data_IF_835367585593
#
_entry.id   IF_835367585593
#
_cell.length_a   1.000
_cell.length_b   1.000
_cell.length_c   1.000
_cell.angle_alpha   90.00
_cell.angle_beta   90.00
_cell.angle_gamma   90.00
#
_symmetry.space_group_name_H-M   'P 1'
#
loop_
_entity.id
_entity.type
_entity.pdbx_description
1 polymer ?
#
# COMPACT_ATOMS: atom_id res chain seq x y z
N UNK A 1 2.79 -35.92 31.24
CA UNK A 1 2.94 -34.38 31.23
C UNK A 1 3.44 -33.86 29.61
N UNK A 2 2.66 -32.82 29.68
CA UNK A 2 2.62 -32.28 28.20
C UNK A 2 3.65 -31.29 28.02
N UNK A 3 3.96 -31.70 27.22
CA UNK A 3 5.58 -31.09 26.67
C UNK A 3 5.42 -29.61 25.90
N UNK A 4 5.43 -28.67 26.80
CA UNK A 4 5.23 -27.52 27.09
C UNK A 4 5.93 -26.49 26.06
N UNK A 5 6.17 -26.94 24.77
CA UNK A 5 5.83 -25.94 23.14
C UNK A 5 5.49 -24.65 23.19
N UNK A 6 5.74 -23.52 23.53
CA UNK A 6 5.77 -21.80 23.10
C UNK A 6 4.92 -22.31 21.81
N UNK A 7 3.65 -21.85 21.43
CA UNK A 7 3.45 -22.01 20.39
C UNK A 7 4.17 -21.34 18.97
N UNK A 8 3.91 -21.70 17.85
CA UNK A 8 4.63 -20.87 16.51
C UNK A 8 3.64 -19.97 16.34
N UNK A 9 4.43 -19.04 15.61
CA UNK A 9 3.26 -17.70 15.64
C UNK A 9 3.70 -16.90 13.65
N UNK A 10 2.95 -17.10 13.08
CA UNK A 10 3.14 -16.55 11.90
C UNK A 10 2.36 -15.34 11.74
N UNK A 11 2.92 -14.41 10.96
CA UNK A 11 2.41 -13.07 10.97
C UNK A 11 1.90 -12.99 9.49
N UNK A 12 0.90 -12.46 8.90
CA UNK A 12 0.38 -11.80 7.75
C UNK A 12 0.04 -10.73 7.51
N UNK A 13 1.52 -10.12 6.79
CA UNK A 13 0.83 -8.77 6.58
C UNK A 13 0.50 -8.20 5.53
N UNK A 14 -0.59 -7.25 5.42
CA UNK A 14 -1.73 -6.87 4.67
C UNK A 14 -0.99 -5.71 3.36
N UNK A 15 -1.79 -5.80 2.06
CA UNK A 15 -1.43 -4.40 2.02
C UNK A 15 -1.86 -2.94 2.53
N UNK A 16 -1.58 -2.09 1.70
CA UNK A 16 -1.86 -0.76 2.29
C UNK A 16 -0.72 0.45 1.38
N UNK A 17 -0.07 0.63 0.98
CA UNK A 17 0.18 1.33 -0.07
C UNK A 17 0.97 2.29 1.32
N UNK A 18 1.42 3.48 1.43
CA UNK A 18 1.50 4.36 2.57
C UNK A 18 1.43 4.05 4.11
N UNK A 19 0.27 3.56 4.16
CA UNK A 19 -0.53 3.17 5.08
C UNK A 19 0.87 1.73 5.95
N UNK A 20 1.40 1.10 5.07
CA UNK A 20 1.90 -0.22 5.15
C UNK A 20 3.60 -0.21 6.67
N UNK A 21 3.75 1.41 6.04
CA UNK A 21 4.90 1.55 7.26
C UNK A 21 4.16 1.41 9.22
N UNK A 22 2.51 1.06 8.94
CA UNK A 22 2.17 0.51 10.86
C UNK A 22 2.53 -0.53 10.85
N UNK A 23 2.74 -1.54 9.77
CA UNK A 23 3.85 -2.63 9.80
C UNK A 23 4.69 -3.04 10.61
N UNK A 24 5.76 -1.88 10.58
CA UNK A 24 6.67 -1.74 11.36
C UNK A 24 6.46 -1.49 12.83
N UNK A 25 5.43 -0.52 13.20
CA UNK A 25 4.75 -0.69 14.54
C UNK A 25 4.32 -1.71 15.18
N UNK A 26 3.84 -2.39 14.43
CA UNK A 26 3.39 -3.42 14.99
C UNK A 26 4.19 -4.55 15.23
N UNK A 27 5.35 -5.15 14.36
CA UNK A 27 6.37 -5.54 14.59
C UNK A 27 7.12 -5.21 15.92
N UNK A 28 7.50 -4.02 16.13
CA UNK A 28 7.83 -3.30 17.28
C UNK A 28 7.03 -3.34 18.40
N UNK A 29 5.85 -3.20 18.56
CA UNK A 29 4.68 -3.38 19.44
C UNK A 29 4.92 -5.04 20.09
N UNK A 30 4.98 -5.94 18.78
CA UNK A 30 5.09 -7.43 19.32
C UNK A 30 6.62 -7.86 19.96
N UNK A 31 7.36 -6.99 19.38
CA UNK A 31 9.14 -7.13 20.14
C UNK A 31 9.03 -6.96 21.23
N UNK A 32 8.36 -5.86 21.74
CA UNK A 32 8.06 -5.24 22.66
C UNK A 32 7.45 -5.97 23.98
N UNK A 33 6.71 -7.13 23.84
CA UNK A 33 5.98 -7.59 24.73
C UNK A 33 6.90 -9.57 24.24
N UNK A 34 7.88 -9.44 23.65
CA UNK A 34 8.94 -10.88 23.92
C UNK A 34 8.10 -11.57 22.50
N UNK A 35 7.24 -10.75 21.69
CA UNK A 35 6.78 -12.02 21.23
C UNK A 35 7.69 -11.43 19.58
N UNK A 36 7.93 -12.56 18.55
CA UNK A 36 8.90 -12.71 17.41
C UNK A 36 8.34 -13.75 16.46
N UNK A 37 7.22 -13.59 15.68
CA UNK A 37 6.78 -14.16 14.57
C UNK A 37 7.58 -15.43 14.10
N UNK A 38 7.96 -16.37 14.07
CA UNK A 38 8.10 -17.56 13.73
C UNK A 38 8.45 -17.29 11.84
N UNK A 39 7.25 -17.38 11.50
CA UNK A 39 7.09 -16.94 9.76
C UNK A 39 6.25 -15.92 9.51
N UNK A 40 6.43 -15.07 8.14
CA UNK A 40 6.13 -14.36 8.00
C UNK A 40 5.80 -14.22 6.32
N UNK A 41 4.30 -13.86 6.09
CA UNK A 41 3.71 -14.13 5.00
C UNK A 41 3.13 -12.38 4.32
N UNK A 42 3.37 -11.96 3.37
CA UNK A 42 3.10 -10.64 2.91
C UNK A 42 2.87 -10.00 1.48
N UNK A 43 1.77 -8.77 1.77
CA UNK A 43 1.10 -8.66 -0.13
C UNK A 43 1.78 -7.09 0.10
N UNK A 44 2.26 -6.77 -1.22
CA UNK A 44 2.85 -5.78 -1.13
C UNK A 44 3.39 -4.73 -0.49
N UNK A 45 2.96 -3.58 0.13
CA UNK A 45 3.88 -3.11 1.11
C UNK A 45 4.13 -3.91 2.62
N UNK A 46 3.37 -5.13 2.57
CA UNK A 46 2.96 -6.16 3.83
C UNK A 46 4.22 -6.84 3.27
N UNK A 47 4.68 -7.09 1.96
CA UNK A 47 6.21 -8.30 1.35
C UNK A 47 7.50 -7.26 1.83
N UNK A 48 7.16 -5.99 1.40
CA UNK A 48 8.29 -5.20 1.55
C UNK A 48 8.65 -5.20 3.01
N UNK A 49 8.03 -4.79 3.98
CA UNK A 49 8.10 -5.03 5.51
C UNK A 49 8.36 -5.82 5.73
N UNK A 50 7.94 -7.06 5.78
CA UNK A 50 7.72 -8.65 5.73
C UNK A 50 9.41 -8.99 5.54
N UNK A 51 10.16 -9.05 4.68
CA UNK A 51 10.97 -8.78 4.09
C UNK A 51 12.31 -8.77 4.43
N UNK A 52 12.24 -7.12 5.20
CA UNK A 52 12.96 -6.74 5.86
C UNK A 52 13.19 -7.48 7.71
N UNK A 53 11.54 -7.48 7.75
CA UNK A 53 11.99 -8.28 8.96
C UNK A 53 12.15 -9.73 9.24
N UNK A 54 12.14 -10.35 8.33
CA UNK A 54 12.35 -12.03 7.98
C UNK A 54 14.11 -12.47 7.76
N UNK A 55 14.17 -10.75 7.52
CA UNK A 55 16.14 -10.37 7.26
C UNK A 55 16.74 -9.94 8.11
N UNK A 56 16.33 -9.56 9.40
CA UNK A 56 16.82 -8.79 10.51
C UNK A 56 17.05 -7.40 9.77
N UNK A 57 16.44 -6.46 9.19
CA UNK A 57 16.79 -5.01 8.84
C UNK A 57 15.30 -4.58 8.46
N UNK A 58 14.79 -5.12 9.62
CA UNK A 58 13.91 -3.47 10.10
C UNK A 58 14.32 -2.38 10.46
N UNK A 59 15.19 -2.19 11.64
CA UNK A 59 16.02 -1.12 12.10
C UNK A 59 16.31 0.18 11.26
N UNK A 60 16.79 -1.07 9.99
CA UNK A 60 17.19 -0.14 8.61
C UNK A 60 16.73 0.56 7.93
N UNK A 61 15.47 -0.12 7.89
CA UNK A 61 13.93 0.24 7.28
C UNK A 61 13.27 1.13 7.62
N UNK A 62 13.03 1.13 8.94
CA UNK A 62 12.31 2.08 10.09
C UNK A 62 13.39 3.69 9.60
N UNK A 63 14.54 3.55 10.09
CA UNK A 63 15.36 4.97 9.89
C UNK A 63 14.97 5.15 8.57
N UNK A 64 15.12 4.39 7.90
CA UNK A 64 15.37 4.71 5.48
C UNK A 64 13.45 5.58 6.02
N UNK A 65 12.33 4.85 6.42
CA UNK A 65 11.08 5.17 5.93
C UNK A 65 10.68 6.94 6.96
N UNK A 66 11.47 6.77 8.09
CA UNK A 66 11.18 8.01 8.87
C UNK A 66 11.91 9.19 8.06
N UNK A 67 13.03 8.91 7.16
CA UNK A 67 13.51 9.78 6.94
C UNK A 67 12.83 10.60 5.26
N UNK A 68 11.98 9.91 5.16
CA UNK A 68 11.40 10.34 3.86
C UNK A 68 10.76 11.90 3.61
N UNK A 69 10.65 12.48 3.28
CA UNK A 69 10.73 14.14 2.93
C UNK A 69 9.52 13.79 1.35
N UNK A 70 8.69 14.85 1.88
CA UNK A 70 7.13 14.59 0.36
C UNK A 70 8.47 14.79 -0.73
N UNK A 71 9.13 15.45 -1.02
CA UNK A 71 9.77 15.47 -2.38
C UNK A 71 10.52 14.28 -2.75
N UNK A 72 11.07 13.38 -2.05
CA UNK A 72 11.71 12.09 -1.95
C UNK A 72 10.67 11.09 -2.76
N UNK A 73 9.46 11.16 -2.44
CA UNK A 73 8.47 10.55 -2.41
C UNK A 73 8.06 10.94 -4.06
N UNK A 74 7.51 12.64 -4.09
CA UNK A 74 7.81 12.97 -5.66
C UNK A 74 8.75 12.19 -6.73
N UNK A 75 10.19 12.81 -6.16
CA UNK A 75 11.03 12.13 -6.90
C UNK A 75 11.57 10.30 -7.44
N UNK A 76 10.90 9.68 -6.57
CA UNK A 76 10.61 8.04 -6.65
C UNK A 76 9.32 8.14 -7.78
N UNK A 77 8.90 8.89 -7.66
CA UNK A 77 7.98 8.60 -8.70
C UNK A 77 7.96 9.29 -10.11
N UNK A 78 8.53 10.38 -10.57
CA UNK A 78 8.76 11.32 -11.41
C UNK A 78 9.50 11.07 -12.71
N UNK A 79 10.62 9.92 -11.78
CA UNK A 79 11.96 9.89 -13.26
C UNK A 79 12.06 9.18 -14.38
N UNK A 80 10.89 8.43 -14.62
CA UNK A 80 10.43 7.72 -15.93
C UNK A 80 9.79 9.05 -16.73
N UNK A 81 8.84 10.14 -16.42
CA UNK A 81 7.89 10.59 -17.62
C UNK A 81 8.68 11.01 -18.50
N UNK A 82 10.20 11.07 -18.86
CA UNK A 82 10.54 11.57 -20.35
C UNK A 82 10.77 10.70 -21.13
N UNK A 83 10.19 9.39 -21.08
CA UNK A 83 10.28 8.11 -21.95
C UNK A 83 8.63 7.90 -22.47
N UNK A 84 7.96 8.00 -22.07
CA UNK A 84 6.34 7.57 -22.68
C UNK A 84 6.23 6.29 -22.22
N UNK A 85 5.78 5.94 -21.09
CA UNK A 85 5.44 5.00 -20.40
C UNK A 85 5.74 4.62 -18.99
N UNK A 86 4.68 4.49 -17.78
CA UNK A 86 4.81 3.73 -16.88
C UNK A 86 5.86 4.06 -15.97
N UNK A 87 5.17 4.13 -14.83
CA UNK A 87 6.18 4.67 -13.23
C UNK A 87 7.21 3.70 -13.31
N UNK A 88 8.09 3.15 -13.28
CA UNK A 88 9.43 2.57 -12.89
C UNK A 88 9.66 3.00 -12.02
N UNK A 89 8.75 1.95 -11.01
CA UNK A 89 9.18 2.05 -9.62
C UNK A 89 10.64 1.45 -8.82
N UNK A 90 11.43 0.75 -10.14
CA UNK A 90 12.59 -0.07 -9.53
C UNK A 90 13.65 0.84 -8.25
N UNK A 91 14.02 1.83 -8.37
CA UNK A 91 14.78 2.62 -7.69
C UNK A 91 14.36 2.49 -6.34
N UNK A 92 13.19 2.19 -5.58
CA UNK A 92 12.55 2.27 -4.57
C UNK A 92 13.11 0.63 -3.82
N UNK A 93 12.74 -0.16 -5.17
CA UNK A 93 13.64 -1.59 -4.40
C UNK A 93 14.31 -1.54 -4.39
N UNK A 94 15.92 -0.89 -5.80
CA UNK A 94 17.12 -0.92 -5.16
C UNK A 94 17.47 -0.41 -4.68
N UNK A 95 16.73 0.91 -4.04
CA UNK A 95 17.25 1.53 -2.56
C UNK A 95 17.59 0.17 -1.41
N UNK A 96 15.93 -0.36 -1.23
CA UNK A 96 15.79 -1.26 -0.61
C UNK A 96 16.64 -2.41 -0.17
N UNK A 97 17.25 -2.57 -1.73
CA UNK A 97 18.05 -3.82 -2.12
C UNK A 97 19.52 -3.68 -1.50
N UNK A 98 19.54 -2.30 -1.92
CA UNK A 98 21.12 -1.73 -1.43
C UNK A 98 21.38 -2.03 0.13
N UNK A 99 19.95 -1.51 1.27
CA UNK A 99 20.21 -2.06 2.22
C UNK A 99 20.03 -2.80 2.83
N UNK A 100 19.17 -4.36 2.49
CA UNK A 100 19.14 -5.34 2.81
C UNK A 100 19.83 -6.53 1.88
N UNK A 101 20.29 -6.50 1.04
CA UNK A 101 21.59 -7.33 0.40
C UNK A 101 21.09 -7.63 -0.45
N UNK A 102 21.70 -8.91 -1.43
CA UNK A 102 21.43 -9.85 -2.72
C UNK A 102 21.26 -11.13 -2.26
N UNK A 103 20.16 -10.91 -1.74
CA UNK A 103 19.47 -12.59 -1.10
C UNK A 103 18.22 -13.24 -1.49
N UNK A 104 18.32 -14.61 -1.75
CA UNK A 104 17.37 -15.86 -1.76
C UNK A 104 16.50 -15.74 -0.47
N UNK A 105 15.08 -16.09 -1.07
CA UNK A 105 14.43 -15.95 0.11
C UNK A 105 14.44 -17.14 1.01
N UNK A 106 14.96 -18.47 0.53
CA UNK A 106 15.63 -19.69 0.82
C UNK A 106 16.31 -19.56 1.87
N UNK A 107 17.12 -18.50 2.02
CA UNK A 107 18.21 -18.13 2.98
C UNK A 107 18.52 -17.30 3.90
N UNK A 108 17.13 -16.69 4.08
CA UNK A 108 16.58 -15.24 5.09
C UNK A 108 16.28 -16.50 6.57
N UNK A 109 16.87 -15.50 7.61
CA UNK A 109 16.29 -15.85 9.00
C UNK A 109 15.25 -16.24 9.61
N UNK A 110 13.92 -15.89 8.97
CA UNK A 110 12.90 -16.70 8.80
C UNK A 110 12.57 -16.83 7.62
N UNK A 111 11.64 -18.30 7.85
CA UNK A 111 10.78 -18.29 6.37
C UNK A 111 9.97 -17.17 6.06
N UNK A 112 9.70 -16.83 4.88
CA UNK A 112 9.49 -15.37 4.44
C UNK A 112 8.16 -16.02 3.13
N UNK A 113 7.01 -15.93 2.65
CA UNK A 113 6.04 -15.99 2.00
C UNK A 113 5.69 -13.80 1.06
N UNK A 114 5.80 -13.74 -0.02
CA UNK A 114 5.65 -12.99 -0.73
C UNK A 114 4.36 -13.10 -1.49
N UNK A 115 3.12 -12.51 -1.47
CA UNK A 115 1.99 -12.56 -2.28
C UNK A 115 1.90 -12.09 -3.78
N UNK A 116 1.94 -12.61 -5.07
CA UNK A 116 1.61 -11.30 -6.24
C UNK A 116 0.63 -12.56 -6.83
N UNK A 117 0.30 -11.57 -8.03
CA UNK A 117 -0.94 -12.32 -8.61
C UNK A 117 -0.40 -12.30 -9.88
N UNK A 118 -0.35 -13.09 -10.78
CA UNK A 118 -0.30 -14.01 -12.22
C UNK A 118 -1.57 -13.31 -13.41
N UNK A 119 -0.92 -11.79 -14.10
CA UNK A 119 -2.50 -10.72 -14.53
C UNK A 119 -2.81 -11.94 -15.63
N UNK A 120 -2.38 -12.96 -16.20
CA UNK A 120 -3.36 -13.35 -17.21
C UNK A 120 -4.26 -14.46 -17.07
N UNK A 121 -4.06 -15.26 -15.61
CA UNK A 121 -4.63 -15.75 -15.17
C UNK A 121 -5.38 -15.90 -13.79
N UNK A 122 -5.03 -14.83 -13.26
CA UNK A 122 -5.60 -15.02 -11.91
C UNK A 122 -5.13 -15.73 -10.94
N UNK A 123 -4.11 -16.03 -11.42
CA UNK A 123 -3.70 -16.89 -9.83
C UNK A 123 -2.93 -16.38 -8.98
N UNK A 124 -2.60 -16.88 -7.78
CA UNK A 124 -2.23 -16.26 -6.19
C UNK A 124 -0.92 -17.02 -6.84
N UNK A 125 0.22 -16.52 -6.49
CA UNK A 125 1.49 -16.68 -6.59
C UNK A 125 2.29 -16.46 -5.18
N UNK A 126 2.85 -17.94 -4.47
CA UNK A 126 3.67 -17.21 -3.49
C UNK A 126 5.16 -16.99 -3.73
N UNK A 127 5.86 -16.78 -3.43
CA UNK A 127 7.60 -16.89 -3.74
C UNK A 127 7.82 -16.87 -2.40
N UNK A 128 8.11 -18.30 -2.12
CA UNK A 128 9.31 -18.63 -1.14
C UNK A 128 10.75 -18.86 -1.72
N UNK A 129 11.06 -19.06 -2.29
CA UNK A 129 12.51 -19.06 -2.84
C UNK A 129 12.31 -18.25 -4.34
N UNK A 130 14.44 -18.30 -4.20
CA UNK A 130 14.51 -17.00 -5.49
C UNK A 130 14.81 -15.87 -5.14
N UNK A 131 15.01 -14.93 -6.21
CA UNK A 131 15.10 -13.26 -5.70
C UNK A 131 14.65 -12.16 -4.65
N UNK A 132 14.74 -12.00 -3.84
CA UNK A 132 13.92 -11.28 -2.88
C UNK A 132 13.89 -9.92 -3.07
N UNK A 133 14.31 -9.52 -4.06
CA UNK A 133 14.16 -8.26 -4.67
C UNK A 133 13.07 -8.13 -5.49
N UNK A 134 13.25 -9.40 -6.77
CA UNK A 134 12.04 -9.52 -7.41
C UNK A 134 10.88 -10.14 -7.06
N UNK A 135 11.04 -10.92 -6.06
CA UNK A 135 9.69 -11.31 -5.45
C UNK A 135 8.46 -10.06 -4.81
N UNK A 136 9.27 -9.38 -3.74
CA UNK A 136 8.70 -8.21 -3.24
C UNK A 136 8.25 -7.00 -4.45
N UNK A 137 9.52 -6.85 -5.16
CA UNK A 137 8.60 -5.97 -6.61
C UNK A 137 7.60 -6.38 -7.32
N UNK A 138 7.53 -8.27 -7.71
CA UNK A 138 7.01 -8.60 -8.52
C UNK A 138 5.12 -7.89 -7.24
N UNK A 139 5.46 -8.45 -6.16
CA UNK A 139 4.34 -8.21 -4.65
C UNK A 139 3.91 -6.62 -5.19
N UNK A 140 4.85 -5.86 -5.07
CA UNK A 140 4.37 -4.36 -4.84
C UNK A 140 3.89 -3.31 -6.23
N UNK A 141 4.03 -4.50 -7.57
CA UNK A 141 3.17 -3.85 -8.63
C UNK A 141 1.70 -3.52 -9.33
N UNK A 142 1.50 -2.76 -8.05
CA UNK A 142 0.43 -2.02 -8.06
C UNK A 142 -0.27 -1.67 -9.20
N UNK A 143 -1.30 -2.55 -10.23
CA UNK A 143 -1.78 -1.96 -11.30
C UNK A 143 -2.38 -0.23 -11.50
N UNK A 144 -1.95 0.44 -12.54
CA UNK A 144 -1.96 1.59 -12.81
C UNK A 144 -1.30 2.78 -11.80
N UNK A 145 -0.32 2.24 -11.39
CA UNK A 145 1.00 3.26 -10.15
C UNK A 145 2.08 2.50 -10.95
N UNK A 146 2.15 1.14 -10.96
CA UNK A 146 4.06 0.36 -11.35
C UNK A 146 3.78 -0.30 -12.49
N UNK A 147 4.40 -0.69 -12.76
CA UNK A 147 4.40 -1.37 -14.31
C UNK A 147 4.37 -2.76 -13.47
N UNK A 148 3.51 -3.86 -14.73
CA UNK A 148 4.13 -5.79 -13.98
C UNK A 148 5.24 -6.14 -14.40
N UNK A 149 5.63 -7.10 -13.47
CA UNK A 149 6.70 -7.45 -13.67
C UNK A 149 6.72 -8.50 -14.31
N UNK A 150 7.91 -8.63 -15.34
CA UNK A 150 7.58 -10.12 -16.36
C UNK A 150 8.93 -10.95 -15.52
N UNK A 151 8.21 -12.18 -14.87
CA UNK A 151 9.08 -13.28 -14.50
C UNK A 151 9.11 -14.58 -15.02
N UNK A 152 9.84 -15.49 -16.17
CA UNK A 152 9.87 -16.41 -16.77
C UNK A 152 8.85 -15.50 -17.67
N UNK A 153 7.47 -16.57 -18.13
CA UNK A 153 6.53 -16.23 -18.69
C UNK A 153 5.61 -16.03 -18.17
N UNK A 154 5.56 -15.59 -17.09
CA UNK A 154 4.52 -14.86 -16.09
C UNK A 154 4.61 -13.20 -16.03
N UNK A 155 3.51 -12.31 -16.39
CA UNK A 155 3.30 -11.83 -15.71
C UNK A 155 2.66 -11.26 -14.26
N UNK A 156 3.25 -10.36 -13.51
CA UNK A 156 2.78 -10.11 -12.49
C UNK A 156 2.52 -9.20 -12.04
N UNK A 157 1.18 -8.76 -11.39
CA UNK A 157 1.04 -7.42 -10.71
C UNK A 157 0.83 -7.85 -8.85
N UNK A 158 0.71 -6.84 -8.66
CA UNK A 158 0.15 -6.47 -7.03
C UNK A 158 -0.67 -8.10 -6.31
N UNK A 159 -0.09 -8.44 -4.92
CA UNK A 159 -1.09 -9.61 -4.37
C UNK A 159 -2.24 -8.91 -4.09
N UNK A 160 -2.43 -8.19 -4.06
CA UNK A 160 -3.61 -7.37 -3.33
C UNK A 160 -4.80 -7.92 -4.42
N UNK A 161 -4.80 -7.74 -5.64
CA UNK A 161 -5.86 -8.30 -6.64
C UNK A 161 -6.28 -9.66 -5.79
N UNK A 162 -5.53 -10.02 -5.45
CA UNK A 162 -5.78 -11.91 -5.12
C UNK A 162 -6.04 -12.45 -3.55
N UNK A 163 -5.17 -11.60 -2.81
CA UNK A 163 -4.70 -12.05 -1.44
C UNK A 163 -4.51 -10.76 -0.50
N UNK A 164 -5.16 -9.45 -0.18
CA UNK A 164 -4.60 -8.57 0.27
C UNK A 164 -4.15 -8.81 1.75
N UNK A 165 -4.47 -9.26 2.39
CA UNK A 165 -4.13 -10.23 4.17
C UNK A 165 -3.76 -11.91 3.45
N UNK A 166 -2.77 -11.89 3.76
CA UNK A 166 -2.33 -13.53 3.32
C UNK A 166 -2.17 -14.52 4.42
N UNK A 167 -3.47 -14.39 5.24
CA UNK A 167 -3.78 -15.20 6.30
C UNK A 167 -3.61 -16.94 5.63
N UNK A 168 -4.40 -17.18 5.33
CA UNK A 168 -4.05 -18.65 4.42
C UNK A 168 -2.51 -19.05 4.15
N UNK A 169 -1.73 -17.98 3.61
CA UNK A 169 -0.35 -18.05 3.19
C UNK A 169 0.28 -18.51 4.41
N UNK A 170 -0.03 -17.65 5.36
CA UNK A 170 0.90 -17.98 7.00
C UNK A 170 0.25 -19.16 7.59
N UNK A 171 -0.86 -19.50 7.26
CA UNK A 171 -1.69 -20.71 7.97
C UNK A 171 -1.04 -21.96 7.46
N UNK A 172 -0.69 -21.72 6.02
CA UNK A 172 -0.14 -22.82 4.94
C UNK A 172 1.37 -23.18 5.69
N UNK A 173 2.16 -22.22 5.68
CA UNK A 173 2.97 -22.58 6.65
C UNK A 173 3.58 -22.97 7.55
N UNK A 174 2.23 -23.66 8.36
CA UNK A 174 2.14 -24.58 9.20
C UNK A 174 2.78 -23.71 10.89
N UNK A 175 2.05 -22.68 10.76
CA UNK A 175 1.95 -22.48 12.72
C UNK A 175 0.63 -22.18 13.40
N UNK A 176 1.08 -22.41 14.47
CA UNK A 176 -0.08 -22.64 15.44
C UNK A 176 -0.96 -21.19 15.40
N UNK A 177 -0.61 -20.61 15.79
CA UNK A 177 -1.20 -19.28 15.43
C UNK A 177 -0.88 -18.10 14.51
N UNK A 178 -1.73 -17.27 14.17
CA UNK A 178 -1.70 -16.58 12.83
C UNK A 178 -2.39 -15.33 13.49
N UNK A 179 -1.40 -14.39 13.13
CA UNK A 179 -1.51 -12.94 13.81
C UNK A 179 -1.83 -12.00 12.40
N UNK A 180 -2.95 -11.29 12.00
CA UNK A 180 -2.86 -10.40 10.70
C UNK A 180 -2.91 -9.06 11.22
N UNK A 181 -2.39 -8.19 9.77
CA UNK A 181 -2.58 -6.87 9.92
C UNK A 181 -3.24 -6.46 8.85
N UNK A 182 -3.95 -5.65 9.51
CA UNK A 182 -5.08 -5.30 8.21
C UNK A 182 -5.25 -3.76 8.65
N UNK A 183 -4.58 -3.09 7.55
CA UNK A 183 -4.75 -1.55 7.44
C UNK A 183 -5.39 -0.81 6.95
N UNK A 184 -6.49 -1.44 6.49
CA UNK A 184 -8.02 -0.86 5.78
C UNK A 184 -9.29 -1.20 6.84
N UNK A 185 -8.77 -2.15 8.01
CA UNK A 185 -10.10 -2.13 8.88
C UNK A 185 -11.43 -2.76 8.39
N UNK A 186 -12.31 -2.81 9.16
CA UNK A 186 -13.71 -2.59 9.10
C UNK A 186 -13.65 -1.18 8.96
N UNK A 187 -13.73 -0.15 7.66
CA UNK A 187 -14.57 0.77 7.36
C UNK A 187 -16.42 0.94 8.05
N UNK A 188 -16.12 1.00 8.92
CA UNK A 188 -17.61 1.74 9.42
C UNK A 188 -18.16 2.89 9.46
N UNK A 189 -16.62 3.53 9.07
CA UNK A 189 -17.04 4.92 8.34
C UNK A 189 -16.87 5.39 6.81
N UNK A 190 -17.80 5.63 6.14
CA UNK A 190 -18.56 6.26 4.35
C UNK A 190 -17.25 5.63 3.92
N UNK A 191 -17.26 4.93 2.57
CA UNK A 191 -16.13 5.26 1.70
C UNK A 191 -16.00 6.48 1.59
N UNK A 192 -14.09 6.63 1.40
CA UNK A 192 -13.85 7.30 1.42
C UNK A 192 -14.44 9.17 0.94
N UNK A 193 -15.23 9.69 1.31
CA UNK A 193 -15.71 10.62 1.00
C UNK A 193 -14.66 11.57 0.41
N UNK A 194 -14.14 12.01 -0.61
CA UNK A 194 -13.35 13.07 -1.60
C UNK A 194 -13.28 14.24 -0.24
N UNK A 195 -12.47 14.87 -0.57
CA UNK A 195 -12.55 16.28 0.48
C UNK A 195 -13.14 16.96 -0.70
N UNK A 196 -14.87 17.21 -0.51
CA UNK A 196 -15.23 17.62 -1.58
C UNK A 196 -15.91 18.77 -0.18
N UNK A 197 -15.61 19.82 -0.28
CA UNK A 197 -16.07 21.21 1.06
C UNK A 197 -17.17 21.33 -0.04
N UNK A 198 -17.90 21.30 0.24
CA UNK A 198 -19.91 21.27 0.16
C UNK A 198 -20.21 22.21 1.19
N UNK A 199 -19.98 23.47 1.15
CA UNK A 199 -21.06 24.38 1.78
C UNK A 199 -21.33 25.30 0.75
N UNK A 200 -23.01 24.79 0.28
CA UNK A 200 -23.70 25.42 -0.89
C UNK A 200 -24.78 26.21 -0.48
N UNK A 201 -24.64 27.26 -0.19
CA UNK A 201 -25.93 28.53 -0.64
C UNK A 201 -25.86 28.57 -1.92
N UNK A 202 -26.91 28.34 -2.46
CA UNK A 202 -27.59 28.56 -3.39
C UNK A 202 -28.09 29.85 -4.04
N UNK A 203 -27.85 30.60 -4.67
CA UNK A 203 -29.06 31.49 -5.30
C UNK A 203 -28.40 31.58 -7.13
N UNK A 204 -29.47 31.17 -8.03
CA UNK A 204 -29.82 30.97 -9.26
C UNK A 204 -29.96 32.57 -9.73
N UNK A 205 -29.03 33.09 -10.72
CA UNK A 205 -29.50 34.04 -12.27
C UNK A 205 -29.34 33.64 -13.31
N UNK A 206 -29.66 33.81 -14.14
CA UNK A 206 -29.22 33.43 -15.60
C UNK A 206 -29.13 34.56 -16.49
N UNK A 207 -28.37 34.74 -16.84
CA UNK A 207 -28.31 35.43 -18.38
C UNK A 207 -27.37 34.89 -19.61
N UNK A 208 -28.04 35.02 -20.33
CA UNK A 208 -27.55 34.41 -21.84
C UNK A 208 -27.37 36.01 -22.70
N UNK A 209 -25.96 36.01 -23.14
CA UNK A 209 -26.25 36.65 -24.48
C UNK A 209 -24.34 36.42 -25.54
N UNK A 210 -24.78 35.63 -26.92
CA UNK A 210 -23.67 35.77 -27.93
C UNK A 210 -24.58 36.53 -28.68
N UNK A 211 -22.88 36.87 -29.60
CA UNK A 211 -23.00 37.79 -30.79
C UNK A 211 -21.97 37.39 -31.74
N UNK A 212 -21.85 36.78 -33.23
CA UNK A 212 -21.60 36.48 -34.24
C UNK A 212 -20.34 36.82 -34.76
N UNK A 213 -19.50 36.27 -35.33
CA UNK A 213 -18.67 36.02 -36.39
C UNK A 213 -18.12 37.31 -36.86
N UNK A 214 -16.47 37.12 -37.35
CA UNK A 214 -16.02 37.43 -38.40
C UNK A 214 -14.51 37.54 -38.38
N UNK A 215 -13.38 36.81 -39.78
CA UNK A 215 -12.05 36.04 -39.43
C UNK A 215 -10.95 37.27 -39.84
N UNK A 216 -9.68 36.64 -39.60
CA UNK A 216 -8.73 37.18 -39.77
C UNK A 216 -7.32 38.19 -39.14
N UNK A 217 -6.21 37.24 -39.19
CA UNK A 217 -4.95 38.25 -39.25
C UNK A 217 -4.19 37.88 -38.17
N UNK A 218 -2.95 37.64 -38.20
CA UNK A 218 -1.60 36.94 -37.84
C UNK A 218 -1.26 37.19 -36.37
N UNK A 219 -2.26 38.52 -35.95
CA UNK A 219 -1.88 39.41 -34.73
C UNK A 219 -2.99 38.42 -33.42
N UNK A 220 -3.53 37.32 -34.02
CA UNK A 220 -4.52 36.76 -32.99
C UNK A 220 -3.44 35.45 -32.37
N UNK A 221 -2.67 35.05 -32.80
CA UNK A 221 -1.33 34.07 -32.63
C UNK A 221 -0.36 34.94 -31.10
N UNK A 222 -0.08 35.75 -31.45
CA UNK A 222 0.85 36.72 -30.47
C UNK A 222 -0.59 37.35 -29.24
N UNK A 223 -1.88 37.17 -29.55
CA UNK A 223 -3.02 37.83 -28.56
C UNK A 223 -3.10 36.09 -27.98
N UNK A 224 -3.21 35.21 -28.33
CA UNK A 224 -3.51 33.56 -27.37
C UNK A 224 -2.26 33.41 -27.08
N UNK A 225 -1.04 34.17 -27.31
CA UNK A 225 -0.17 33.93 -26.48
C UNK A 225 -0.17 34.51 -25.05
N UNK A 226 -1.19 35.44 -24.96
CA UNK A 226 -0.81 36.54 -23.56
C UNK A 226 -1.69 35.64 -22.86
N UNK A 227 -3.18 35.36 -23.79
CA UNK A 227 -4.58 34.99 -23.02
C UNK A 227 -4.29 33.45 -22.70
N UNK A 228 -3.47 32.83 -22.73
CA UNK A 228 -2.84 31.51 -22.02
C UNK A 228 -2.37 31.78 -20.94
N UNK A 229 -1.25 32.65 -20.45
CA UNK A 229 -0.89 32.77 -19.35
C UNK A 229 -2.04 33.72 -18.30
N UNK A 230 -2.97 34.63 -19.02
CA UNK A 230 -4.03 35.26 -18.20
C UNK A 230 -4.87 34.26 -17.78
N UNK A 231 -5.16 33.14 -18.63
CA UNK A 231 -6.14 31.78 -18.17
C UNK A 231 -5.36 30.57 -17.46
N UNK A 232 -3.85 30.87 -17.12
CA UNK A 232 -3.26 29.99 -16.08
C UNK A 232 -3.27 30.76 -14.75
N UNK A 233 -3.44 31.96 -14.50
CA UNK A 233 -3.10 32.79 -13.63
C UNK A 233 -5.25 32.67 -13.35
N UNK A 234 -5.90 33.19 -13.82
CA UNK A 234 -7.33 32.14 -13.28
C UNK A 234 -7.44 31.08 -12.62
N UNK A 235 -6.66 30.14 -13.38
CA UNK A 235 -7.15 28.81 -12.62
C UNK A 235 -7.38 28.77 -11.08
N UNK A 236 -5.82 29.70 -10.51
CA UNK A 236 -5.88 29.47 -9.21
C UNK A 236 -6.61 29.74 -8.60
N UNK A 237 -8.12 31.18 -8.99
CA UNK A 237 -8.98 31.22 -7.89
C UNK A 237 -10.21 30.41 -8.11
N UNK A 238 -10.26 29.83 -7.08
CA UNK A 238 -11.64 28.86 -6.21
C UNK A 238 -12.82 28.39 -7.45
N UNK A 239 -13.12 27.61 -7.68
CA UNK A 239 -14.25 27.14 -7.46
C UNK A 239 -15.00 26.40 -8.63
N UNK A 240 -15.05 25.07 -9.15
CA UNK A 240 -16.15 24.21 -9.45
C UNK A 240 -15.58 22.96 -9.42
N UNK A 241 -16.88 21.78 -9.44
CA UNK A 241 -16.39 20.36 -9.02
C UNK A 241 -15.55 19.93 -10.64
N UNK A 242 -14.53 19.10 -10.39
CA UNK A 242 -13.72 18.31 -11.34
C UNK A 242 -14.62 16.99 -11.35
N UNK A 243 -14.51 16.60 -12.68
CA UNK A 243 -14.84 15.16 -12.92
C UNK A 243 -13.65 14.39 -12.60
N UNK A 244 -13.76 13.16 -11.64
CA UNK A 244 -12.37 12.37 -11.07
C UNK A 244 -12.03 11.71 -12.65
N UNK A 245 -10.44 11.91 -12.87
CA UNK A 245 -9.38 11.58 -13.49
C UNK A 245 -9.66 10.24 -13.67
N UNK A 246 -9.23 9.37 -14.78
CA UNK A 246 -9.55 8.05 -15.15
C UNK A 246 -8.04 7.53 -13.86
N UNK A 247 -7.21 8.01 -13.60
CA UNK A 247 -6.32 7.31 -12.50
C UNK A 247 -7.16 6.78 -11.43
N UNK A 248 -7.89 8.19 -10.90
CA UNK A 248 -8.53 8.54 -9.59
C UNK A 248 -9.52 7.38 -9.61
N UNK A 249 -10.35 7.06 -10.64
CA UNK A 249 -11.41 6.26 -10.74
C UNK A 249 -10.92 4.86 -10.84
N UNK A 250 -9.98 4.39 -11.74
CA UNK A 250 -9.22 3.10 -11.40
C UNK A 250 -9.05 2.60 -10.09
N UNK A 251 -7.79 3.33 -9.55
CA UNK A 251 -7.34 3.53 -8.15
C UNK A 251 -8.78 3.43 -6.97
N UNK A 252 -9.53 3.77 -7.28
CA UNK A 252 -10.44 3.97 -6.42
C UNK A 252 -11.41 2.53 -6.64
N UNK A 253 -11.64 2.39 -7.99
CA UNK A 253 -12.55 1.17 -7.75
C UNK A 253 -11.85 -0.32 -7.64
N UNK A 254 -10.76 -0.47 -7.87
CA UNK A 254 -9.71 -1.12 -7.07
C UNK A 254 -9.51 -1.53 -5.91
N UNK A 255 -9.19 -0.21 -5.06
CA UNK A 255 -9.75 -0.20 -3.04
C UNK A 255 -11.34 -0.80 -3.59
N UNK A 256 -12.04 -0.48 -3.93
CA UNK A 256 -13.42 -0.90 -3.52
C UNK A 256 -13.50 -2.25 -3.13
N UNK A 257 -12.88 -3.14 -4.68
CA UNK A 257 -12.67 -4.52 -5.19
C UNK A 257 -11.77 -5.38 -4.32
N UNK A 258 -10.81 -5.19 -3.70
CA UNK A 258 -9.53 -5.05 -2.92
C UNK A 258 -10.50 -5.12 -1.15
N UNK A 259 -10.98 -4.47 -1.15
CA UNK A 259 -11.87 -4.35 0.34
C UNK A 259 -12.63 -5.27 0.55
N UNK A 260 -13.70 -5.57 -0.42
CA UNK A 260 -14.76 -6.16 -0.44
C UNK A 260 -14.51 -7.84 -0.79
N UNK A 261 -12.67 -8.25 -1.24
CA UNK A 261 -12.34 -9.27 -1.59
C UNK A 261 -11.11 -9.73 -0.36
N UNK A 262 -10.76 -8.79 0.64
CA UNK A 262 -10.05 -9.05 1.56
C UNK A 262 -11.34 -9.59 2.56
N UNK A 263 -12.47 -9.28 2.87
CA UNK A 263 -13.12 -9.05 3.36
C UNK A 263 -14.27 -10.55 3.47
N UNK A 264 -14.23 -11.08 1.98
CA UNK A 264 -14.64 -12.12 1.79
C UNK A 264 -13.84 -13.49 2.14
N UNK A 265 -12.09 -13.45 1.80
CA UNK A 265 -11.10 -14.12 2.35
C UNK A 265 -10.82 -14.06 3.82
N UNK A 266 -10.63 -12.92 4.89
CA UNK A 266 -11.03 -13.15 6.12
C UNK A 266 -11.98 -13.79 6.85
N UNK A 267 -13.20 -13.82 6.08
CA UNK A 267 -14.05 -14.62 6.60
C UNK A 267 -14.42 -15.95 5.99
N UNK A 268 -13.51 -16.43 5.32
CA UNK A 268 -13.25 -17.88 4.53
C UNK A 268 -12.02 -18.56 5.65
N UNK A 269 -11.19 -17.56 5.42
CA UNK A 269 -9.89 -18.42 6.40
C UNK A 269 -9.67 -16.95 7.93
N UNK A 270 -10.09 -16.82 8.70
CA UNK A 270 -9.94 -15.89 9.38
C UNK A 270 -8.92 -16.08 10.33
N UNK A 271 -8.10 -15.24 10.58
CA UNK A 271 -6.54 -15.23 11.63
C UNK A 271 -7.26 -15.59 12.93
N UNK A 272 -6.29 -15.26 13.73
CA UNK A 272 -6.22 -15.78 15.45
C UNK A 272 -6.21 -14.96 15.93
N UNK A 273 -6.05 -13.65 15.36
CA UNK A 273 -5.54 -12.43 16.23
C UNK A 273 -5.78 -11.28 15.10
N UNK A 274 -6.65 -10.41 14.80
CA UNK A 274 -6.45 -9.28 13.15
C UNK A 274 -6.01 -8.24 14.46
N UNK A 275 -4.80 -7.61 14.01
CA UNK A 275 -4.67 -5.99 14.27
C UNK A 275 -4.84 -5.36 13.60
N UNK A 276 -6.02 -4.24 13.41
CA UNK A 276 -6.21 -3.19 13.17
C UNK A 276 -5.15 -1.77 13.28
N UNK A 277 -4.58 -1.32 12.60
CA UNK A 277 -3.86 -0.19 13.01
C UNK A 277 -4.71 0.89 12.44
N UNK A 278 -5.21 2.68 13.43
CA UNK A 278 -5.70 3.20 13.20
C UNK A 278 -5.37 4.45 12.02
N UNK A 279 -4.93 3.89 10.63
CA UNK A 279 -4.50 4.55 9.64
C UNK A 279 -5.18 5.15 8.18
N UNK A 280 -6.72 5.45 8.92
CA UNK A 280 -7.44 5.57 7.66
C UNK A 280 -7.87 6.85 6.92
N UNK A 281 -6.76 7.69 7.84
CA UNK A 281 -6.10 9.27 7.69
C UNK A 281 -5.49 9.39 6.93
N UNK A 282 -4.63 8.79 6.62
CA UNK A 282 -3.39 8.41 5.79
C UNK A 282 -3.84 8.01 4.23
N UNK A 283 -3.26 8.89 3.37
CA UNK A 283 -4.02 8.63 2.00
C UNK A 283 -2.64 8.10 1.60
N UNK A 284 -2.96 6.64 0.63
CA UNK A 284 -2.20 6.06 -0.10
C UNK A 284 -0.74 6.36 -0.56
N UNK A 285 -1.04 7.30 -0.90
CA UNK A 285 0.92 8.40 -1.64
C UNK A 285 1.16 9.08 -0.83
N UNK A 286 0.74 9.33 0.75
CA UNK A 286 1.72 9.87 1.83
C UNK A 286 2.65 9.33 2.82
N UNK A 287 3.56 8.76 1.99
CA UNK A 287 4.76 8.08 2.40
C UNK A 287 5.65 8.28 3.40
N UNK A 288 5.62 10.02 3.31
CA UNK A 288 6.29 10.86 4.32
C UNK A 288 5.80 10.63 5.80
N UNK A 289 4.21 10.24 6.17
CA UNK A 289 3.74 9.84 7.51
C UNK A 289 4.24 8.81 8.30
N UNK A 290 5.64 8.20 7.68
CA UNK A 290 6.04 6.94 8.48
C UNK A 290 5.26 6.92 9.93
N UNK A 291 6.21 8.37 10.57
CA UNK A 291 6.09 8.47 12.13
C UNK A 291 4.80 7.96 12.72
N UNK A 292 3.89 9.01 11.93
CA UNK A 292 2.38 8.55 12.34
C UNK A 292 1.77 7.11 12.34
N UNK A 293 2.24 6.53 11.18
CA UNK A 293 1.76 5.30 10.99
C UNK A 293 2.58 4.23 12.03
N UNK A 294 3.34 4.42 11.89
CA UNK A 294 3.82 3.60 12.97
C UNK A 294 3.65 3.51 14.10
N UNK A 295 3.61 4.82 15.19
CA UNK A 295 2.94 4.77 16.37
C UNK A 295 1.50 4.17 16.07
N UNK A 296 0.47 4.64 15.27
CA UNK A 296 -0.58 3.97 14.92
C UNK A 296 -0.47 2.11 14.99
N UNK A 297 0.28 1.39 14.57
CA UNK A 297 0.78 0.12 14.75
C UNK A 297 1.26 -0.35 15.75
N UNK A 298 1.60 0.63 16.72
CA UNK A 298 2.16 -0.20 18.03
C UNK A 298 1.14 0.31 18.97
N UNK A 299 0.23 1.41 19.07
CA UNK A 299 -0.80 1.38 19.88
C UNK A 299 -2.05 0.39 19.90
N UNK A 300 -1.57 0.07 18.55
CA UNK A 300 -3.02 -1.07 17.70
C UNK A 300 -2.69 -2.51 18.45
N UNK A 301 -1.27 -2.98 18.81
CA UNK A 301 -0.87 -4.01 19.36
C UNK A 301 -1.17 -3.38 20.99
N UNK A 302 -0.55 -2.33 21.54
CA UNK A 302 -1.16 -2.45 22.95
C UNK A 302 -2.58 -2.84 23.09
N UNK A 303 -3.63 -2.35 21.80
CA UNK A 303 -5.17 -2.48 22.13
C UNK A 303 -5.66 -3.69 22.42
N UNK A 304 -4.40 -4.70 21.74
CA UNK A 304 -5.22 -6.27 21.61
C UNK A 304 -3.75 -7.23 22.25
N UNK A 305 -3.20 -6.55 23.20
CA UNK A 305 -1.89 -7.11 24.14
C UNK A 305 -2.74 -8.63 24.77
N UNK A 306 -3.80 -8.01 25.22
CA UNK A 306 -4.34 -9.15 25.80
C UNK A 306 -5.07 -10.40 25.39
N UNK A 307 -5.28 -10.05 24.36
CA UNK A 307 -5.78 -10.82 23.23
C UNK A 307 -4.44 -11.86 23.09
N UNK A 308 -3.48 -11.29 22.31
CA UNK A 308 -2.27 -12.17 22.06
C UNK A 308 -1.61 -13.20 23.03
N UNK A 309 -1.52 -12.29 24.26
CA UNK A 309 -1.58 -13.02 25.70
C UNK A 309 -1.98 -14.08 25.74
N UNK A 310 -3.24 -14.33 25.54
CA UNK A 310 -4.41 -15.33 25.48
C UNK A 310 -4.21 -16.37 24.48
N UNK A 311 -4.26 -16.07 23.72
CA UNK A 311 -3.60 -16.82 22.44
C UNK A 311 -2.47 -17.64 22.71
N UNK A 312 -1.27 -17.09 23.25
CA UNK A 312 0.25 -17.90 22.90
C UNK A 312 0.09 -18.50 24.63
N UNK A 313 -1.07 -18.01 25.31
CA UNK A 313 -0.54 -18.94 26.59
C UNK A 313 -1.83 -20.04 26.73
N UNK A 314 -1.43 -21.43 25.79
CA UNK A 314 -1.80 -22.56 26.31
C UNK A 314 -0.86 -23.15 27.26
N UNK A 315 -1.29 -23.26 28.34
CA UNK A 315 -0.83 -23.82 29.30
C UNK A 315 -1.19 -23.35 30.71
#
# INVERSE_FOLDING_TARGET
>A
MANGTTPSVGIALGSGAAKGWAHIGVLNGLAAMGIKPDKVAGCSVGALVGAAYAHDHLPELEKWVRGFSSWDVLGLMDIRWRKGGLIGGDKVFDVLHARIGDVNIENLNRPFAAVATDLYSGQEIWFTEGDLRQAVRASCSMPGILAPVRQGDRWLVDGAVVNPVPVSVSRAMGVDVVIAVDLYGYHSGRIQVLPVNMTSQRTVQAEMDMPARQETGFMDLFARGRDYVSNLTDKFSLGTKSNPGMIAVMSQSMGILEQRHKRARLMGDPPDICIVPEVGNIGTMEFHRADEAIAAGEAAVEKVAHLIEAALWKG
#
